data_IF_748510904391
#
_entry.id   IF_748510904391
#
_cell.length_a   1.000
_cell.length_b   1.000
_cell.length_c   1.000
_cell.angle_alpha   90.00
_cell.angle_beta   90.00
_cell.angle_gamma   90.00
#
_symmetry.space_group_name_H-M   'P 1'
#
loop_
_entity.id
_entity.type
_entity.pdbx_description
1 polymer ?
#
# COMPACT_ATOMS: atom_id res chain seq x y z
N UNK A 1 -13.40 -10.91 -13.72
CA UNK A 1 -12.80 -10.52 -12.91
C UNK A 1 -13.55 -10.13 -11.72
N UNK A 2 -14.08 -10.55 -10.72
CA UNK A 2 -14.88 -9.78 -9.91
C UNK A 2 -13.75 -8.91 -9.04
N UNK A 3 -13.70 -7.54 -8.50
CA UNK A 3 -13.01 -6.58 -8.44
C UNK A 3 -12.94 -6.77 -6.69
N UNK A 4 -12.77 -8.14 -5.76
CA UNK A 4 -12.74 -8.32 -4.68
C UNK A 4 -11.83 -7.02 -3.92
N UNK A 5 -12.52 -6.17 -3.49
CA UNK A 5 -12.10 -5.04 -2.42
C UNK A 5 -10.60 -5.20 -2.03
N UNK A 6 -9.72 -4.18 -1.93
CA UNK A 6 -8.09 -4.47 -1.12
C UNK A 6 -8.89 -5.01 0.37
N UNK A 7 -8.40 -5.91 1.09
CA UNK A 7 -8.46 -6.06 2.45
C UNK A 7 -8.21 -5.03 3.20
N UNK A 8 -9.18 -4.70 4.42
CA UNK A 8 -9.15 -3.46 5.07
C UNK A 8 -8.28 -3.53 6.11
N UNK A 9 -7.58 -3.99 6.11
CA UNK A 9 -6.15 -4.66 7.25
C UNK A 9 -5.16 -3.79 6.34
N UNK A 10 -4.53 -4.70 5.12
CA UNK A 10 -3.90 -4.11 3.68
C UNK A 10 -4.12 -2.39 4.27
N UNK A 11 -5.31 -2.49 3.65
CA UNK A 11 -5.68 -0.78 3.26
C UNK A 11 -5.06 0.17 4.54
N UNK A 12 -5.50 -0.53 5.83
CA UNK A 12 -4.88 0.56 7.18
C UNK A 12 -3.60 0.12 7.42
N UNK A 13 -2.82 -0.93 6.82
CA UNK A 13 -1.73 -0.64 7.14
C UNK A 13 -0.70 0.17 6.30
N UNK A 14 -1.55 0.27 4.53
CA UNK A 14 -0.88 0.91 3.79
C UNK A 14 -0.99 2.50 4.25
N UNK A 15 -2.09 3.17 4.60
CA UNK A 15 -2.45 4.66 5.24
C UNK A 15 -1.60 4.91 6.14
N UNK A 16 -1.48 3.93 7.58
CA UNK A 16 -0.59 4.29 8.42
C UNK A 16 0.89 4.22 8.38
N UNK A 17 0.98 3.65 6.60
CA UNK A 17 2.35 3.95 6.72
C UNK A 17 2.87 5.19 5.56
N UNK A 18 2.32 5.78 4.97
CA UNK A 18 1.79 7.10 3.94
C UNK A 18 1.96 7.70 5.12
N UNK A 19 1.04 7.74 6.42
CA UNK A 19 0.95 8.80 7.40
C UNK A 19 2.77 8.79 8.07
N UNK A 20 3.29 8.14 8.09
CA UNK A 20 4.54 8.21 8.49
C UNK A 20 5.71 8.93 7.76
N UNK A 21 5.23 8.43 6.61
CA UNK A 21 6.67 8.93 5.18
C UNK A 21 6.20 10.29 5.72
N UNK A 22 4.82 11.03 5.82
CA UNK A 22 4.62 12.11 5.41
C UNK A 22 4.86 13.44 6.46
N UNK A 23 4.77 12.71 7.67
CA UNK A 23 5.03 13.31 8.86
C UNK A 23 6.59 12.93 9.95
N UNK A 24 7.10 12.12 9.28
CA UNK A 24 8.30 11.64 10.05
C UNK A 24 9.40 11.90 8.70
N UNK A 25 9.39 11.96 7.61
CA UNK A 25 10.08 12.96 6.36
C UNK A 25 9.52 14.38 5.80
N UNK A 26 8.70 14.72 5.68
CA UNK A 26 8.33 15.66 5.27
C UNK A 26 7.76 15.60 4.16
N UNK A 27 7.66 14.04 3.19
CA UNK A 27 7.57 13.81 2.01
C UNK A 27 6.14 14.18 1.83
N UNK A 28 5.47 14.49 0.92
CA UNK A 28 3.98 14.57 0.65
C UNK A 28 3.78 13.39 -0.79
N UNK A 29 2.90 12.22 -0.12
CA UNK A 29 2.94 11.17 -1.04
C UNK A 29 1.96 11.76 -1.96
N UNK A 30 2.19 11.68 -3.09
CA UNK A 30 1.25 12.35 -4.49
C UNK A 30 0.51 10.86 -4.54
N UNK A 31 0.79 9.81 -5.35
CA UNK A 31 -0.03 8.80 -5.10
C UNK A 31 0.97 7.41 -4.87
N UNK A 32 -0.05 6.17 -4.49
CA UNK A 32 0.45 4.86 -3.80
C UNK A 32 0.09 3.64 -4.91
N UNK A 33 1.19 3.05 -5.44
CA UNK A 33 0.27 1.72 -6.42
C UNK A 33 0.99 0.77 -5.50
N UNK A 34 -0.53 -0.01 -5.15
CA UNK A 34 -0.35 -1.51 -4.58
C UNK A 34 -0.16 -2.33 -5.57
N UNK A 35 0.65 -3.52 -5.73
CA UNK A 35 1.06 -4.59 -6.77
C UNK A 35 1.54 -6.15 -5.70
N UNK A 36 1.57 -6.55 -6.30
CA UNK A 36 2.49 -8.00 -5.92
C UNK A 36 1.08 -8.77 -5.70
N UNK A 37 1.90 -10.35 -4.86
CA UNK A 37 0.69 -11.09 -4.84
C UNK A 37 -0.41 -10.63 -3.93
N UNK A 38 -0.19 -10.24 -2.98
CA UNK A 38 -1.70 -9.09 -2.56
C UNK A 38 -2.27 -8.46 -3.14
N UNK A 39 -2.17 -8.18 -4.50
CA UNK A 39 -2.89 -6.89 -4.96
C UNK A 39 -3.59 -8.06 -6.35
N UNK A 40 -2.52 -9.40 -6.57
CA UNK A 40 -3.44 -10.81 -7.42
C UNK A 40 -4.15 -11.59 -6.88
N UNK A 41 -3.93 -11.49 -5.48
CA UNK A 41 -4.86 -12.35 -4.76
C UNK A 41 -4.60 -13.98 -4.57
N UNK A 42 -3.11 -13.96 -5.42
CA UNK A 42 -2.25 -15.30 -5.06
C UNK A 42 -0.88 -14.95 -3.65
N UNK A 43 -1.58 -14.63 -2.93
CA UNK A 43 -0.41 -14.17 -1.74
C UNK A 43 -1.12 -15.39 -0.64
N UNK A 44 -0.20 -15.70 -0.01
CA UNK A 44 0.21 -16.39 0.95
C UNK A 44 0.25 -15.48 2.57
N UNK A 45 -0.29 -16.77 3.75
CA UNK A 45 -0.35 -16.15 4.70
C UNK A 45 0.66 -14.88 5.31
N UNK A 46 1.83 -15.46 5.16
CA UNK A 46 3.33 -14.75 5.10
C UNK A 46 3.66 -13.63 4.32
N UNK A 47 2.62 -13.39 3.20
CA UNK A 47 3.59 -12.87 1.76
C UNK A 47 2.99 -11.50 2.39
N UNK A 48 4.01 -10.54 2.01
CA UNK A 48 4.39 -9.14 2.19
C UNK A 48 3.56 -8.49 1.58
N UNK A 49 3.35 -6.67 1.92
CA UNK A 49 2.47 -6.21 1.02
C UNK A 49 3.35 -5.14 0.40
N UNK A 50 3.36 -5.16 -1.12
CA UNK A 50 4.46 -4.14 -2.01
C UNK A 50 3.81 -3.32 -2.63
N UNK A 51 4.57 -2.20 -2.20
CA UNK A 51 4.21 -0.59 -2.26
C UNK A 51 5.16 -0.14 -3.50
N UNK A 52 4.60 0.51 -4.53
CA UNK A 52 5.61 1.98 -5.49
C UNK A 52 4.65 3.26 -4.45
N UNK A 53 5.91 4.14 -3.65
CA UNK A 53 4.85 5.13 -3.42
C UNK A 53 5.51 6.58 -3.93
N UNK A 54 5.20 7.32 -4.79
CA UNK A 54 5.56 8.40 -5.74
C UNK A 54 5.41 9.65 -4.72
N UNK A 55 6.42 10.78 -4.63
CA UNK A 55 6.10 12.09 -4.26
C UNK A 55 6.96 12.72 -5.56
N UNK A 56 6.12 14.05 -5.66
CA UNK A 56 6.85 14.88 -6.31
C UNK A 56 7.53 16.36 -6.12
N UNK A 57 8.35 16.01 -4.40
CA UNK A 57 8.37 17.04 -3.71
C UNK A 57 9.88 16.58 -4.13
#
# INVERSE_FOLDING_TARGET
MENKGIDPLVKKIVFDFKNRIEKELGIRVSYILFFGSRARGDYRKDSDIDLIIVSND
#
